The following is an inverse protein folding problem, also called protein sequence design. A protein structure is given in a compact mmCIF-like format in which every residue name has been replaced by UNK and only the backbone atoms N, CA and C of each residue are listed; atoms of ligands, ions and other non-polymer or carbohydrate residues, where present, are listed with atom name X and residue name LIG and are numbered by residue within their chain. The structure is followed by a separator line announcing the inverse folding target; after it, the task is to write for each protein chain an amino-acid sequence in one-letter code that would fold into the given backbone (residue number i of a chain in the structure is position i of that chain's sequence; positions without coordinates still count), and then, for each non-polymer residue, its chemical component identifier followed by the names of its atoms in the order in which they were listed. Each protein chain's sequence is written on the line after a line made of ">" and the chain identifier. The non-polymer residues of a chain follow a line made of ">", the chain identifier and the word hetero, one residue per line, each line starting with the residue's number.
data_IF_287920215946
#
_entry.id   IF_287920215946
#
_cell.length_a   1.000
_cell.length_b   1.000
_cell.length_c   1.000
_cell.angle_alpha   90.00
_cell.angle_beta   90.00
_cell.angle_gamma   90.00
#
_symmetry.space_group_name_H-M   'P 1'
#
loop_
_entity.id
_entity.type
_entity.pdbx_description
1 polymer ?
#
# COMPACT_ATOMS: atom_id res chain seq x y z
N UNK A 1 10.18 -2.23 24.75
CA UNK A 1 9.46 -0.61 24.26
C UNK A 1 10.78 -0.58 23.28
N UNK A 2 11.73 -0.45 23.33
CA UNK A 2 13.04 -0.11 22.19
C UNK A 2 13.20 -1.17 21.24
N UNK A 3 12.39 -2.33 21.66
CA UNK A 3 12.16 -3.27 20.71
C UNK A 3 11.67 -3.03 19.69
N UNK A 4 10.12 -2.42 20.52
CA UNK A 4 9.23 -2.41 19.86
C UNK A 4 9.28 -1.33 18.71
N UNK A 5 10.36 -0.04 19.33
CA UNK A 5 10.44 1.11 18.09
C UNK A 5 11.43 0.18 16.98
N UNK A 6 12.25 -0.64 17.41
CA UNK A 6 12.87 -0.46 16.13
C UNK A 6 12.53 -1.60 15.49
N UNK A 7 11.51 -2.88 15.43
CA UNK A 7 10.69 -3.57 14.83
C UNK A 7 9.63 -3.26 14.09
N UNK A 8 9.21 -1.54 14.76
CA UNK A 8 7.95 -1.01 13.81
C UNK A 8 8.12 -0.19 12.91
N UNK A 9 10.16 0.05 12.96
CA UNK A 9 10.42 0.73 12.14
C UNK A 9 10.75 -0.30 10.70
N UNK A 10 11.05 -1.18 10.94
CA UNK A 10 11.92 -2.68 9.83
C UNK A 10 10.38 -2.78 9.26
N UNK A 11 9.46 -2.90 10.38
CA UNK A 11 8.25 -3.53 9.16
C UNK A 11 7.45 -2.25 8.36
N UNK A 12 7.56 -1.09 8.52
CA UNK A 12 7.56 -0.30 7.34
C UNK A 12 8.21 -0.22 6.51
N UNK A 13 9.76 0.01 7.04
CA UNK A 13 10.73 -0.31 5.86
C UNK A 13 10.08 -1.31 5.12
N UNK A 14 10.37 -2.71 5.62
CA UNK A 14 9.89 -3.53 4.67
C UNK A 14 8.68 -3.67 3.55
N UNK A 15 8.19 -2.90 4.01
CA UNK A 15 6.63 -2.66 2.99
C UNK A 15 6.96 -1.51 2.25
N UNK A 16 7.58 -0.44 2.35
CA UNK A 16 7.62 0.49 1.31
C UNK A 16 8.53 0.18 0.44
N UNK A 17 9.68 -0.52 0.41
CA UNK A 17 10.85 -1.29 -0.45
C UNK A 17 9.99 -2.47 -1.16
N UNK A 18 9.25 -3.25 -0.78
CA UNK A 18 8.64 -4.27 -1.63
C UNK A 18 7.87 -3.31 -2.80
N UNK A 19 8.28 -4.30 -3.99
CA UNK A 19 7.71 -3.62 -5.09
C UNK A 19 6.33 -3.33 -5.36
N UNK A 20 5.60 -2.59 -5.77
CA UNK A 20 4.27 -2.38 -6.40
C UNK A 20 3.40 -1.57 -5.16
N UNK A 21 4.04 -1.74 -3.68
CA UNK A 21 2.94 -1.59 -2.63
C UNK A 21 2.72 0.23 -2.80
N UNK A 22 3.52 1.11 -3.20
CA UNK A 22 3.13 2.72 -3.41
C UNK A 22 2.18 2.80 -4.39
N UNK A 23 2.33 1.86 -5.84
CA UNK A 23 1.42 2.30 -6.32
C UNK A 23 0.11 1.83 -6.27
N UNK A 24 0.11 0.77 -5.51
CA UNK A 24 -1.19 -0.48 -4.98
C UNK A 24 -2.29 0.50 -4.17
N UNK A 25 -1.48 1.66 -2.95
CA UNK A 25 -1.77 1.78 -2.32
C UNK A 25 -2.72 3.17 -2.93
N UNK A 26 -1.86 4.34 -3.67
CA UNK A 26 -2.29 5.37 -4.10
C UNK A 26 -3.61 5.22 -5.24
N UNK A 27 -3.82 3.99 -5.68
CA UNK A 27 -4.29 3.36 -6.55
C UNK A 27 -5.39 3.51 -5.51
N UNK A 28 -6.31 3.12 -4.39
CA UNK A 28 -6.70 2.31 -3.46
C UNK A 28 -7.55 3.94 -2.59
N UNK A 29 -6.65 4.80 -2.72
CA UNK A 29 -6.84 6.09 -1.91
C UNK A 29 -7.16 6.75 -3.26
N UNK A 30 -7.22 6.62 -4.39
CA UNK A 30 -7.45 7.63 -5.30
C UNK A 30 -9.01 6.73 -6.05
N UNK A 31 -9.62 5.50 -5.27
CA UNK A 31 -10.99 5.67 -5.28
C UNK A 31 -11.24 3.80 -6.05
N UNK A 32 -9.95 3.42 -6.49
CA UNK A 32 -9.99 2.18 -7.10
C UNK A 32 -10.07 1.16 -5.65
N UNK A 33 -10.90 0.84 -5.38
CA UNK A 33 -11.31 -0.08 -4.70
C UNK A 33 -11.43 -1.78 -4.91
N UNK A 34 -11.96 -2.08 -6.32
CA UNK A 34 -11.96 -3.48 -6.15
C UNK A 34 -10.97 -4.00 -7.21
N UNK A 35 -10.96 -5.14 -7.25
CA UNK A 35 -9.72 -5.81 -7.86
C UNK A 35 -9.42 -5.39 -9.29
N UNK A 36 -10.21 -5.34 -9.97
CA UNK A 36 -10.11 -5.64 -11.18
C UNK A 36 -9.69 -3.70 -11.12
N UNK A 37 -10.26 -2.87 -10.91
CA UNK A 37 -9.60 -1.33 -11.16
C UNK A 37 -8.62 -1.57 -10.32
N UNK A 38 -8.34 -1.91 -9.65
CA UNK A 38 -6.75 -1.60 -9.01
C UNK A 38 -5.92 -1.98 -9.58
N UNK A 39 -6.04 -3.43 -10.45
CA UNK A 39 -5.19 -3.98 -11.16
C UNK A 39 -5.18 -3.25 -12.67
N UNK A 40 -6.08 -2.53 -13.24
CA UNK A 40 -6.23 -2.00 -14.19
C UNK A 40 -5.60 -0.02 -14.17
N UNK A 41 -5.50 0.11 -12.84
CA UNK A 41 -4.97 1.79 -12.98
C UNK A 41 -3.56 1.54 -12.70
N UNK A 42 -2.62 -0.13 -12.83
CA UNK A 42 -0.90 0.16 -12.67
C UNK A 42 -0.51 -1.01 -14.20
N UNK A 43 -0.30 -0.12 -15.01
CA UNK A 43 0.46 -0.69 -16.03
C UNK A 43 1.41 -1.56 -15.70
N UNK A 44 1.51 -2.95 -16.03
CA UNK A 44 2.90 -3.94 -16.36
C UNK A 44 2.63 -4.46 -14.59
N UNK A 45 1.36 -4.45 -14.36
CA UNK A 45 0.74 -5.34 -12.72
C UNK A 45 0.22 -6.72 -13.44
N UNK A 46 0.35 -7.45 -12.78
CA UNK A 46 -0.17 -8.69 -12.91
C UNK A 46 -0.53 -9.16 -12.48
N UNK A 47 -2.23 -10.40 -12.61
CA UNK A 47 -2.60 -11.10 -11.65
C UNK A 47 -1.94 -11.73 -10.58
N UNK A 48 -0.24 -12.17 -10.57
CA UNK A 48 -0.35 -13.12 -9.59
C UNK A 48 0.64 -11.72 -8.81
N UNK A 49 1.41 -10.85 -9.10
CA UNK A 49 1.78 -9.81 -8.17
C UNK A 49 0.74 -9.07 -7.28
N UNK A 50 -0.33 -8.55 -8.33
CA UNK A 50 -1.40 -8.39 -7.70
C UNK A 50 -2.14 -8.97 -6.39
N UNK A 51 -2.34 -10.36 -6.38
CA UNK A 51 -3.13 -11.04 -5.40
C UNK A 51 -1.73 -11.45 -4.16
N UNK A 52 -0.62 -11.60 -4.70
CA UNK A 52 0.56 -11.21 -3.58
C UNK A 52 0.89 -10.28 -2.52
N UNK A 53 0.56 -9.13 -3.50
CA UNK A 53 1.22 -8.01 -2.49
C UNK A 53 -0.43 -7.54 -1.86
N UNK A 54 -1.51 -7.95 -2.40
CA UNK A 54 -2.59 -7.92 -1.54
C UNK A 54 -3.02 -8.44 -0.03
N UNK A 55 -2.47 -9.91 -0.41
CA UNK A 55 -2.36 -10.65 0.70
C UNK A 55 -1.20 -10.04 2.42
N UNK A 56 -0.17 -9.62 1.23
CA UNK A 56 0.84 -9.05 2.42
C UNK A 56 0.22 -7.76 3.04
N UNK A 57 -0.74 -7.17 2.13
CA UNK A 57 -1.26 -5.63 2.69
C UNK A 57 -2.23 -5.86 4.01
N UNK A 58 -3.67 -6.97 3.70
CA UNK A 58 -4.28 -7.69 4.14
C UNK A 58 -3.62 -8.28 5.61
N UNK A 59 -2.49 -8.64 5.98
CA UNK A 59 -2.01 -9.82 6.78
C UNK A 59 -1.11 -8.44 7.64
N UNK A 60 -0.92 -7.52 6.98
CA UNK A 60 -0.02 -6.57 8.14
C UNK A 60 -1.31 -5.24 8.06
N UNK A 61 -2.62 -5.82 7.98
CA UNK A 61 -3.55 -4.36 8.65
C UNK A 61 -3.24 -3.21 8.08
N UNK A 62 -3.12 -3.18 6.86
CA UNK A 62 -2.55 -2.11 5.78
C UNK A 62 -3.71 -1.53 5.14
N UNK A 63 -4.83 -3.09 4.77
CA UNK A 63 -6.04 -2.65 4.09
C UNK A 63 -6.78 -3.33 4.46
N UNK A 64 -7.95 -3.39 4.57
CA UNK A 64 -9.01 -4.12 4.51
C UNK A 64 -9.63 -4.73 3.68
N UNK A 65 -10.30 -5.76 3.46
CA UNK A 65 -11.24 -6.63 2.41
C UNK A 65 -12.44 -6.74 3.03
N UNK A 66 -12.88 -5.69 2.34
CA UNK A 66 -14.61 -5.98 2.37
C UNK A 66 -15.26 -7.23 1.59
N UNK A 67 -15.91 -8.02 2.14
CA UNK A 67 -15.95 -9.22 1.28
C UNK A 67 -17.38 -9.31 1.04
N UNK A 68 -18.00 -8.58 1.83
CA UNK A 68 -19.56 -8.44 1.30
C UNK A 68 -19.45 -7.67 0.10
N UNK A 69 -18.94 -6.59 -0.41
CA UNK A 69 -18.76 -5.54 -1.09
C UNK A 69 -17.74 -5.78 -2.01
N UNK A 70 -16.58 -6.94 -2.18
CA UNK A 70 -15.87 -6.80 -2.50
C UNK A 70 -14.84 -6.03 -3.06
N UNK A 71 -14.39 -4.95 -2.00
CA UNK A 71 -13.60 -4.20 -2.17
C UNK A 71 -12.63 -4.13 -1.01
N UNK A 72 -11.21 -3.44 -1.68
CA UNK A 72 -10.07 -3.22 -0.71
C UNK A 72 -10.02 -1.93 -0.14
N UNK A 73 -10.13 -2.01 0.77
CA UNK A 73 -10.12 -0.29 1.76
C UNK A 73 -9.09 -0.03 2.56
N UNK A 74 -8.47 0.95 2.15
CA UNK A 74 -7.32 1.50 3.35
C UNK A 74 -7.34 1.87 4.87
N UNK A 75 -6.91 1.05 5.48
CA UNK A 75 -6.72 1.00 7.37
C UNK A 75 -6.16 2.24 7.87
N UNK A 76 -6.07 2.84 8.44
CA UNK A 76 -5.04 3.94 9.04
C UNK A 76 -3.69 3.65 8.76
N UNK A 77 -3.39 2.95 8.93
CA UNK A 77 -2.09 2.29 8.81
C UNK A 77 -2.19 2.66 7.38
N UNK A 78 -2.69 2.45 6.58
CA UNK A 78 -2.66 2.93 5.37
C UNK A 78 -2.96 3.87 4.72
N UNK A 79 -3.51 4.81 5.40
CA UNK A 79 -3.61 5.91 5.02
C UNK A 79 -2.26 7.05 5.48
N UNK A 80 -1.52 6.47 6.47
CA UNK A 80 -0.69 6.88 6.57
C UNK A 80 0.59 6.61 6.09
N UNK A 81 0.72 5.39 5.56
CA UNK A 81 1.85 5.05 4.61
C UNK A 81 1.74 5.64 3.06
N UNK A 82 -0.05 5.91 2.69
CA UNK A 82 0.20 6.99 1.52
C UNK A 82 0.46 8.22 1.96
N UNK A 83 0.54 9.05 2.80
CA UNK A 83 0.65 10.62 3.08
C UNK A 83 2.42 10.50 3.27
N UNK A 84 2.98 9.41 3.97
CA UNK A 84 4.54 9.12 3.42
C UNK A 84 5.09 9.34 2.14
N UNK A 85 4.17 8.35 1.19
CA UNK A 85 4.58 8.48 -0.02
C UNK A 85 4.70 9.42 -0.58
N UNK A 86 3.17 10.52 -0.62
CA UNK A 86 3.55 11.67 -1.08
C UNK A 86 4.50 12.61 -0.83
N UNK A 87 4.85 12.06 0.56
CA UNK A 87 5.81 13.09 1.20
C UNK A 87 7.00 12.68 0.37
N UNK A 88 7.69 11.51 0.11
CA UNK A 88 8.87 11.25 -0.53
C UNK A 88 8.76 11.23 -2.23
N UNK A 89 7.88 12.02 -2.64
CA UNK A 89 7.67 12.33 -3.77
C UNK A 89 7.64 14.04 -3.66
N UNK A 90 7.09 14.37 -2.92
CA UNK A 90 7.71 16.00 -3.07
C UNK A 90 8.68 15.71 -2.73
N UNK A 91 9.85 15.22 -1.74
CA UNK A 91 11.25 15.43 -1.61
C UNK A 91 11.99 15.26 -2.70
N UNK A 92 11.42 14.30 -3.50
CA UNK A 92 12.31 14.20 -5.29
C UNK A 92 12.18 14.96 -5.93
N UNK A 93 10.83 15.45 -5.83
CA UNK A 93 10.31 17.11 -7.36
C UNK A 93 11.90 17.86 -6.46
N UNK A 94 11.63 18.15 -5.21
CA UNK A 94 12.16 19.00 -4.95
C UNK A 94 13.45 19.52 -4.97
N UNK A 95 14.21 18.17 -4.54
CA UNK A 95 15.90 18.32 -4.34
C UNK A 95 16.30 17.75 -5.52
N UNK A 96 15.70 16.70 -6.72
CA UNK A 96 16.25 16.28 -7.88
C UNK A 96 15.86 16.19 -8.73
#
# INVERSE_FOLDING_TARGET
>A
MKTKIVNGFEVVHDLIKLKWIPEILKSISHGNEKYIEILNSIPYMSHTELNRKLAILVDKEVVEKNNIENKYVLEEFGKDLVHIFYHLEDLEEKYF
#
